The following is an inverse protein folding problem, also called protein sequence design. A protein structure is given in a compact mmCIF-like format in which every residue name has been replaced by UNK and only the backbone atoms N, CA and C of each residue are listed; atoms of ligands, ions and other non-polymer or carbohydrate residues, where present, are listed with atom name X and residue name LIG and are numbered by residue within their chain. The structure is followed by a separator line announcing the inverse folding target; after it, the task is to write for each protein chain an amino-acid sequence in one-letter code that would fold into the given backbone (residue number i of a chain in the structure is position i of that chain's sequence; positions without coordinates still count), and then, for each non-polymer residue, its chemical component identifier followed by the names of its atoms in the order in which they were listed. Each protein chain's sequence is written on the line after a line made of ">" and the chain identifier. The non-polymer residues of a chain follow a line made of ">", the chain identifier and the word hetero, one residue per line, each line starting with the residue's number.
data_IF_414089574325
#
_entry.id   IF_414089574325
#
_cell.length_a   1.000
_cell.length_b   1.000
_cell.length_c   1.000
_cell.angle_alpha   90.00
_cell.angle_beta   90.00
_cell.angle_gamma   90.00
#
_symmetry.space_group_name_H-M   'P 1'
#
loop_
_entity.id
_entity.type
_entity.pdbx_description
1 polymer ?
#
# COMPACT_ATOMS: atom_id res chain seq x y z
N UNK A 1 -13.36 2.72 -6.10
CA UNK A 1 -14.92 2.52 -6.45
C UNK A 1 -14.49 1.97 -7.76
N UNK A 2 -14.27 2.80 -8.99
CA UNK A 2 -14.04 2.09 -10.41
C UNK A 2 -13.67 0.49 -10.27
N UNK A 3 -12.49 0.20 -10.04
CA UNK A 3 -12.19 -1.25 -9.67
C UNK A 3 -13.53 -2.65 -9.86
N UNK A 4 -14.05 -1.81 -8.66
CA UNK A 4 -14.89 -3.00 -7.94
C UNK A 4 -16.18 -2.97 -8.33
N UNK A 5 -16.68 -1.89 -9.29
CA UNK A 5 -17.54 -1.74 -10.13
C UNK A 5 -17.37 -2.47 -11.80
N UNK A 6 -16.32 -2.08 -11.86
CA UNK A 6 -15.76 -3.43 -12.76
C UNK A 6 -16.03 -4.24 -12.86
N UNK A 7 -16.10 -5.12 -12.01
CA UNK A 7 -16.14 -6.91 -11.63
C UNK A 7 -14.93 -6.95 -11.36
N UNK A 8 -13.98 -6.36 -11.10
CA UNK A 8 -12.25 -6.81 -10.89
C UNK A 8 -12.34 -6.73 -9.28
N UNK A 9 -13.33 -8.11 -8.64
CA UNK A 9 -12.95 -8.75 -7.42
C UNK A 9 -12.04 -9.87 -7.59
N UNK A 10 -10.69 -9.15 -6.85
CA UNK A 10 -10.05 -9.77 -5.89
C UNK A 10 -10.22 -10.86 -5.06
N UNK A 11 -9.75 -11.95 -4.73
CA UNK A 11 -9.83 -12.75 -3.78
C UNK A 11 -8.75 -12.09 -2.50
N UNK A 12 -9.89 -12.61 -1.46
CA UNK A 12 -8.70 -12.05 -0.09
C UNK A 12 -7.97 -13.05 0.17
N UNK A 13 -6.69 -12.64 0.28
CA UNK A 13 -6.20 -13.46 0.71
C UNK A 13 -5.58 -14.71 1.96
N UNK A 14 -5.16 -15.37 1.42
CA UNK A 14 -5.49 -16.76 2.64
C UNK A 14 -5.31 -16.24 4.10
N UNK A 15 -4.20 -15.42 4.29
CA UNK A 15 -3.48 -15.20 5.68
C UNK A 15 -4.23 -13.84 6.31
N UNK A 16 -5.45 -13.74 5.63
CA UNK A 16 -5.95 -11.78 5.83
C UNK A 16 -7.89 -12.94 6.35
N UNK A 17 -8.01 -13.78 5.93
CA UNK A 17 -9.43 -14.67 6.14
C UNK A 17 -10.10 -15.29 7.50
N UNK A 18 -11.27 -15.00 8.04
CA UNK A 18 -10.94 -15.34 9.37
C UNK A 18 -10.61 -17.49 9.49
N UNK A 19 -10.69 -17.45 9.08
CA UNK A 19 -9.94 -19.31 8.85
C UNK A 19 -8.65 -19.68 8.38
N UNK A 20 -8.17 -17.85 7.93
CA UNK A 20 -6.98 -18.12 7.38
C UNK A 20 -5.84 -17.69 8.45
N UNK A 21 -4.28 -18.75 8.17
CA UNK A 21 -3.44 -18.60 8.82
C UNK A 21 -2.42 -17.92 8.28
N UNK A 22 -1.35 -17.13 9.48
CA UNK A 22 -0.08 -16.62 8.97
C UNK A 22 -0.20 -15.01 8.59
N UNK A 23 -1.12 -14.49 8.69
CA UNK A 23 -1.28 -13.04 9.05
C UNK A 23 -0.58 -12.85 10.38
N UNK A 24 0.21 -11.41 10.20
CA UNK A 24 1.14 -10.78 10.91
C UNK A 24 0.67 -9.37 11.52
N UNK A 25 0.74 -9.40 13.10
CA UNK A 25 0.09 -8.37 13.06
C UNK A 25 1.30 -7.62 13.59
N UNK A 26 0.79 -5.98 12.93
CA UNK A 26 1.73 -5.17 12.43
C UNK A 26 1.79 -4.21 13.85
N UNK A 27 1.49 -4.25 15.06
CA UNK A 27 1.56 -3.70 16.08
C UNK A 27 2.86 -4.44 17.11
N UNK A 28 3.01 -5.80 16.96
CA UNK A 28 4.37 -6.54 17.46
C UNK A 28 5.60 -5.78 16.42
N UNK A 29 5.77 -5.51 15.10
CA UNK A 29 6.67 -4.88 15.04
C UNK A 29 7.24 -3.63 15.26
N UNK A 30 8.93 -3.62 16.03
CA UNK A 30 9.30 -2.00 16.48
C UNK A 30 8.86 -1.04 15.40
N UNK A 31 8.35 -0.91 14.43
CA UNK A 31 8.03 0.17 13.78
C UNK A 31 6.62 0.03 13.13
N UNK A 32 5.82 -0.21 13.76
CA UNK A 32 4.06 -0.67 13.79
C UNK A 32 3.86 -1.37 12.55
N UNK A 33 4.66 -1.91 11.38
CA UNK A 33 4.76 -1.87 10.01
C UNK A 33 5.37 -3.48 9.52
N UNK A 34 4.55 -3.87 8.85
CA UNK A 34 5.37 -5.39 8.39
C UNK A 34 4.59 -5.69 6.90
N UNK A 35 5.84 -6.07 6.33
CA UNK A 35 5.83 -5.80 4.69
C UNK A 35 4.97 -7.73 4.38
N UNK A 36 3.86 -7.26 4.65
CA UNK A 36 2.50 -8.53 4.19
C UNK A 36 1.97 -8.26 2.87
N UNK A 37 1.55 -8.98 1.87
CA UNK A 37 0.76 -8.80 0.95
C UNK A 37 -0.54 -8.56 1.36
N UNK A 38 -1.19 -7.71 1.23
CA UNK A 38 -2.91 -6.90 1.25
C UNK A 38 -3.45 -7.29 -0.05
N UNK A 39 -2.74 -7.49 -1.23
CA UNK A 39 -3.70 -7.97 -2.27
C UNK A 39 -3.15 -8.63 -3.36
N UNK A 40 -4.02 -9.57 -3.11
CA UNK A 40 -3.02 -11.19 -4.58
C UNK A 40 -2.54 -10.63 -5.81
N UNK A 41 -2.54 -9.14 -5.91
CA UNK A 41 -1.86 -8.84 -7.01
C UNK A 41 -1.23 -7.44 -6.69
N UNK A 42 -0.54 -6.94 -7.11
CA UNK A 42 0.30 -5.55 -6.73
C UNK A 42 -0.19 -4.54 -7.68
N UNK A 43 -0.95 -3.82 -6.58
CA UNK A 43 -1.80 -2.87 -7.34
C UNK A 43 -1.54 -1.69 -6.98
N UNK A 44 -1.74 -0.26 -7.04
CA UNK A 44 -1.30 0.79 -6.91
C UNK A 44 -2.88 1.65 -7.24
N UNK A 45 -3.65 2.03 -6.32
CA UNK A 45 -4.95 3.15 -6.26
C UNK A 45 -4.32 4.43 -6.04
N UNK A 46 -3.42 4.99 -5.16
CA UNK A 46 -3.33 6.00 -4.31
C UNK A 46 -1.69 6.33 -5.08
N UNK A 47 -1.44 8.06 -5.51
CA UNK A 47 -0.55 8.40 -5.79
C UNK A 47 -0.59 9.79 -4.90
N UNK A 48 0.31 10.21 -4.25
CA UNK A 48 0.67 10.93 -3.12
C UNK A 48 1.50 12.35 -3.72
N UNK A 49 0.86 13.82 -3.43
CA UNK A 49 0.84 14.72 -4.22
C UNK A 49 2.19 15.12 -3.69
N UNK A 50 2.78 16.45 -4.17
CA UNK A 50 4.13 16.75 -2.82
C UNK A 50 3.47 18.10 -2.47
N UNK A 51 2.35 18.38 -2.23
CA UNK A 51 1.60 19.73 -1.05
C UNK A 51 1.12 18.62 0.15
N UNK A 52 1.52 20.08 0.68
CA UNK A 52 1.02 19.98 2.62
C UNK A 52 0.86 18.38 3.39
N UNK A 53 -0.03 17.96 3.78
CA UNK A 53 0.10 16.74 4.35
C UNK A 53 0.40 15.53 3.19
N UNK A 54 0.58 15.71 2.30
CA UNK A 54 0.88 14.34 1.06
C UNK A 54 2.04 14.34 0.99
N UNK A 55 2.90 15.61 1.44
CA UNK A 55 4.85 15.18 1.21
C UNK A 55 5.07 14.33 2.72
N UNK A 56 4.25 14.89 3.90
CA UNK A 56 4.96 13.72 5.02
C UNK A 56 4.27 12.36 4.59
N UNK A 57 2.89 12.07 4.28
CA UNK A 57 2.68 10.67 3.80
C UNK A 57 3.45 9.87 2.82
N UNK A 58 3.88 10.88 1.54
CA UNK A 58 4.91 10.13 0.78
C UNK A 58 5.72 9.86 1.17
N UNK A 59 6.99 10.46 1.83
CA UNK A 59 8.07 9.89 2.42
C UNK A 59 7.91 9.00 3.49
N UNK A 60 6.74 8.70 4.59
CA UNK A 60 6.62 7.74 5.29
C UNK A 60 6.29 6.86 4.36
N UNK A 61 5.36 6.79 3.09
CA UNK A 61 5.24 5.57 2.18
C UNK A 61 6.69 5.03 1.22
N UNK A 62 7.99 5.71 1.41
CA UNK A 62 9.03 5.18 0.69
C UNK A 62 9.26 4.66 1.94
N UNK A 63 9.41 5.20 3.23
CA UNK A 63 10.22 4.24 3.95
C UNK A 63 9.84 2.52 4.23
N UNK A 64 8.89 2.50 4.07
CA UNK A 64 7.81 1.27 4.25
C UNK A 64 8.11 0.02 2.94
N UNK A 65 7.39 0.97 1.42
CA UNK A 65 7.19 0.26 0.39
C UNK A 65 8.56 1.20 -1.01
N UNK A 66 9.33 0.12 -1.36
CA UNK A 66 10.32 0.29 -2.32
C UNK A 66 9.46 0.93 -3.51
N UNK A 67 8.22 0.52 -3.92
CA UNK A 67 7.12 1.37 -5.27
C UNK A 67 6.73 2.68 -4.94
N UNK A 68 7.29 3.07 -3.83
CA UNK A 68 6.85 4.69 -3.61
C UNK A 68 8.07 5.21 -3.77
N UNK A 69 9.42 4.84 -3.96
CA UNK A 69 10.46 5.57 -3.77
C UNK A 69 10.72 6.10 -5.44
N UNK A 70 10.53 5.64 -6.51
CA UNK A 70 10.54 5.91 -7.78
C UNK A 70 9.11 6.25 -7.90
N UNK A 71 8.45 7.53 -7.58
CA UNK A 71 7.49 8.23 -7.64
C UNK A 71 7.30 9.22 -8.91
N UNK A 72 6.59 8.83 -9.88
CA UNK A 72 6.42 9.76 -11.39
C UNK A 72 6.32 11.22 -10.76
N UNK A 73 5.63 11.52 -9.50
CA UNK A 73 5.31 12.64 -9.43
C UNK A 73 6.55 13.39 -8.48
N UNK A 74 7.74 12.71 -8.53
CA UNK A 74 8.96 13.60 -8.31
C UNK A 74 9.40 14.22 -9.35
N UNK A 75 9.27 13.70 -10.97
CA UNK A 75 10.02 14.16 -12.25
C UNK A 75 8.86 15.17 -12.94
N UNK A 76 8.06 15.57 -12.33
CA UNK A 76 6.98 16.88 -12.93
C UNK A 76 7.32 18.13 -12.44
N UNK A 77 8.41 18.43 -11.86
CA UNK A 77 8.83 19.53 -11.08
C UNK A 77 10.23 19.84 -11.37
N UNK A 78 9.99 20.72 -12.93
CA UNK A 78 11.19 21.56 -13.30
C UNK A 78 10.18 22.56 -13.94
#
# INVERSE_FOLDING_TARGET
>A
MKAVEEGDLMEVPYHLRNDGEGYQYPHDSPGHWVPQAYLPEQRRFYYPGKLGAEARIKERLKLFWKRFADDPADEQGS
#
